data_IF_509760852340
#
_entry.id   IF_509760852340
#
_cell.length_a   1.000
_cell.length_b   1.000
_cell.length_c   1.000
_cell.angle_alpha   90.00
_cell.angle_beta   90.00
_cell.angle_gamma   90.00
#
_symmetry.space_group_name_H-M   'P 1'
#
loop_
_entity.id
_entity.type
_entity.pdbx_description
1 polymer ?
#
# COMPACT_ATOMS: atom_id res chain seq x y z
N UNK A 1 -13.05 -8.66 -4.61
CA UNK A 1 -12.01 -8.14 -4.01
C UNK A 1 -12.32 -6.61 -3.22
N UNK A 2 -12.66 -5.78 -3.62
CA UNK A 2 -13.04 -4.16 -2.44
C UNK A 2 -13.45 -4.48 -1.08
N UNK A 3 -13.97 -5.75 -0.52
CA UNK A 3 -14.40 -5.93 0.78
C UNK A 3 -13.21 -6.32 1.69
N UNK A 4 -12.64 -6.93 1.28
CA UNK A 4 -11.31 -7.43 1.88
C UNK A 4 -10.02 -6.70 0.92
N UNK A 5 -9.15 -5.45 1.42
CA UNK A 5 -8.23 -5.27 0.96
C UNK A 5 -7.08 -5.60 2.46
N UNK A 6 -5.71 -5.62 1.84
CA UNK A 6 -4.54 -5.62 2.43
C UNK A 6 -4.16 -4.07 3.33
N UNK A 7 -3.75 -4.58 4.11
CA UNK A 7 -3.62 -3.46 5.25
C UNK A 7 -2.50 -3.52 6.25
N UNK A 8 -1.77 -4.62 6.07
CA UNK A 8 -0.68 -4.64 7.16
C UNK A 8 0.35 -3.65 6.51
N UNK A 9 1.16 -3.29 7.93
CA UNK A 9 1.78 -1.87 8.06
C UNK A 9 3.34 -2.53 7.83
N UNK A 10 4.01 -2.76 6.95
CA UNK A 10 5.89 -3.31 6.81
C UNK A 10 6.39 -2.50 7.05
N UNK A 11 7.54 -2.19 8.07
CA UNK A 11 8.68 -1.48 8.26
C UNK A 11 9.78 -2.01 7.98
N UNK A 12 10.70 -2.07 7.49
CA UNK A 12 11.63 -2.27 6.99
C UNK A 12 13.09 -1.48 7.27
N UNK A 13 13.94 -2.20 8.05
CA UNK A 13 15.14 -1.41 8.60
C UNK A 13 17.19 -2.32 8.86
N UNK A 14 17.52 -1.57 8.30
CA UNK A 14 19.15 -2.28 8.67
C UNK A 14 19.46 -2.58 10.42
N UNK A 15 19.78 -3.33 10.23
CA UNK A 15 20.13 -3.67 11.83
C UNK A 15 22.12 -3.74 12.32
N UNK A 16 21.77 -2.19 11.98
CA UNK A 16 23.46 -1.57 12.52
C UNK A 16 23.42 -1.03 14.22
N UNK A 17 24.42 -0.26 14.27
CA UNK A 17 24.92 0.09 15.91
C UNK A 17 23.17 1.03 15.86
N UNK A 18 22.90 1.72 14.93
CA UNK A 18 21.79 2.61 14.76
C UNK A 18 20.69 2.22 13.76
N UNK A 19 19.95 1.77 14.36
CA UNK A 19 18.83 1.00 13.31
C UNK A 19 18.14 1.63 12.49
N UNK A 20 18.82 2.17 11.21
CA UNK A 20 18.67 3.14 10.25
C UNK A 20 17.24 2.39 9.34
N UNK A 21 16.29 3.24 9.59
CA UNK A 21 14.65 2.68 8.32
C UNK A 21 15.03 2.91 6.89
N UNK A 22 14.79 1.64 6.03
CA UNK A 22 14.66 2.04 4.77
C UNK A 22 13.18 2.67 4.26
N UNK A 23 13.73 3.45 2.99
CA UNK A 23 12.90 3.93 2.72
C UNK A 23 12.06 3.47 1.87
N UNK A 24 10.75 3.37 1.95
CA UNK A 24 9.96 2.15 1.34
C UNK A 24 8.48 3.55 0.46
N UNK A 25 8.77 3.55 -1.12
CA UNK A 25 8.00 4.32 -1.92
C UNK A 25 6.81 3.18 -2.76
N UNK A 26 5.50 3.81 -2.75
CA UNK A 26 5.22 3.21 -3.27
C UNK A 26 5.28 2.79 -5.13
N UNK A 27 4.99 1.41 -5.47
CA UNK A 27 4.62 1.18 -6.94
C UNK A 27 4.46 1.73 -7.93
N UNK A 28 5.26 2.37 -8.80
CA UNK A 28 4.60 3.40 -9.76
C UNK A 28 3.15 2.44 -10.63
N UNK A 29 1.87 3.17 -10.27
CA UNK A 29 1.02 2.48 -11.44
C UNK A 29 0.70 3.09 -13.12
N UNK A 30 0.49 2.25 -13.62
CA UNK A 30 1.11 2.57 -14.94
C UNK A 30 -0.64 3.53 -15.54
N UNK A 31 -0.07 4.17 -16.73
CA UNK A 31 -0.45 5.39 -16.80
C UNK A 31 -1.93 4.68 -17.17
N UNK A 32 -2.29 3.83 -17.96
CA UNK A 32 -3.89 3.10 -18.46
C UNK A 32 -4.10 2.84 -17.21
N UNK A 33 -3.65 2.09 -15.74
CA UNK A 33 -4.61 1.98 -14.59
C UNK A 33 -4.85 3.44 -13.83
N UNK A 34 -3.53 4.40 -13.91
CA UNK A 34 -4.26 5.87 -13.44
C UNK A 34 -5.39 6.63 -14.53
N UNK A 35 -5.67 6.24 -15.68
CA UNK A 35 -6.51 6.62 -16.04
C UNK A 35 -8.28 6.09 -15.95
N UNK A 36 -8.02 4.42 -15.77
CA UNK A 36 -9.32 3.88 -14.87
C UNK A 36 -9.39 4.01 -13.33
N UNK A 37 -8.60 4.35 -12.83
CA UNK A 37 -8.28 4.17 -11.05
C UNK A 37 -8.22 6.15 -11.28
N UNK A 38 -9.65 6.78 -10.78
CA UNK A 38 -9.71 7.96 -10.22
C UNK A 38 -10.79 8.48 -9.47
N UNK A 39 -10.27 9.22 -8.51
CA UNK A 39 -11.16 10.01 -7.31
C UNK A 39 -12.43 10.50 -8.41
N UNK A 40 -13.41 11.06 -7.92
CA UNK A 40 -14.56 11.45 -8.07
C UNK A 40 -13.84 13.17 -8.09
N UNK A 41 -14.51 13.92 -9.08
CA UNK A 41 -14.61 15.23 -9.07
C UNK A 41 -14.95 16.15 -7.56
N UNK A 42 -13.69 16.90 -7.11
CA UNK A 42 -13.45 17.38 -5.91
C UNK A 42 -14.20 19.27 -6.01
N UNK A 43 -15.63 19.47 -5.72
CA UNK A 43 -16.17 21.13 -5.93
C UNK A 43 -15.47 21.77 -5.10
N UNK A 44 -15.21 22.92 -5.89
CA UNK A 44 -14.63 23.96 -5.44
C UNK A 44 -15.38 24.29 -3.46
N UNK A 45 -13.75 24.38 -2.80
CA UNK A 45 -13.74 24.75 -1.10
C UNK A 45 -14.39 23.34 -0.58
N UNK A 46 -14.20 22.13 -1.01
CA UNK A 46 -14.67 20.65 -0.16
C UNK A 46 -13.54 20.44 -0.57
N UNK A 47 -13.45 19.00 0.45
CA UNK A 47 -12.51 17.98 0.79
C UNK A 47 -12.72 16.58 -0.13
N UNK A 48 -11.98 15.58 -0.94
CA UNK A 48 -12.15 14.13 -0.89
C UNK A 48 -12.48 13.58 -0.10
N UNK A 49 -13.02 13.82 1.11
CA UNK A 49 -13.61 13.41 2.32
C UNK A 49 -15.28 14.13 2.14
N UNK A 50 -15.39 14.87 1.99
CA UNK A 50 -16.82 15.59 1.69
C UNK A 50 -17.64 15.18 0.41
N UNK A 51 -16.61 14.66 -0.44
CA UNK A 51 -17.52 14.06 -1.59
C UNK A 51 -17.62 12.19 -1.14
N UNK A 52 -17.14 11.84 -0.31
CA UNK A 52 -17.01 10.19 -0.19
C UNK A 52 -18.21 10.54 0.99
N UNK A 53 -18.60 11.20 1.99
CA UNK A 53 -19.55 11.36 3.37
C UNK A 53 -20.39 10.64 2.83
N UNK A 54 -20.96 10.39 1.80
CA UNK A 54 -22.50 9.59 1.53
C UNK A 54 -22.46 8.33 1.04
N UNK A 55 -21.06 7.48 1.30
CA UNK A 55 -20.60 6.27 0.75
C UNK A 55 -20.01 5.66 2.32
N UNK A 56 -20.43 4.41 2.22
CA UNK A 56 -19.68 3.72 3.10
C UNK A 56 -18.87 3.00 2.77
N UNK A 57 -17.44 2.76 3.84
CA UNK A 57 -16.56 1.98 3.58
C UNK A 57 -17.08 0.33 3.77
N UNK A 58 -16.70 -1.02 3.72
CA UNK A 58 -17.03 -2.12 4.05
C UNK A 58 -16.21 -2.10 5.28
N UNK A 59 -16.83 -2.95 6.48
CA UNK A 59 -16.74 -3.26 7.84
C UNK A 59 -15.66 -4.11 8.20
N UNK A 60 -14.73 -4.59 7.45
CA UNK A 60 -13.87 -5.03 6.91
C UNK A 60 -12.11 -4.01 6.96
N UNK A 61 -12.83 -2.99 7.06
CA UNK A 61 -11.73 -2.17 6.46
C UNK A 61 -11.15 -0.70 7.94
N UNK A 62 -10.17 -1.09 8.14
CA UNK A 62 -9.88 -0.30 9.17
C UNK A 62 -9.10 1.29 8.81
N UNK A 63 -9.94 1.75 7.61
CA UNK A 63 -9.41 2.82 7.22
C UNK A 63 -10.59 3.49 6.03
N UNK A 64 -10.78 4.81 6.17
CA UNK A 64 -11.60 5.58 4.95
C UNK A 64 -10.47 5.54 3.63
N UNK A 65 -11.48 5.66 2.35
CA UNK A 65 -10.68 5.52 1.00
C UNK A 65 -9.79 7.64 1.32
N UNK A 66 -10.35 8.16 1.68
CA UNK A 66 -10.19 9.61 1.97
C UNK A 66 -8.77 9.44 3.49
N UNK A 67 -8.59 8.33 3.79
CA UNK A 67 -7.23 8.47 4.87
C UNK A 67 -6.37 7.33 4.51
N UNK A 68 -6.27 7.01 3.51
CA UNK A 68 -4.98 5.70 2.74
C UNK A 68 -3.66 6.44 3.22
N UNK A 69 -3.56 7.74 2.63
CA UNK A 69 -2.02 8.42 3.31
C UNK A 69 -2.26 9.23 3.31
N UNK A 70 -1.72 9.97 4.40
CA UNK A 70 -1.72 10.89 5.70
C UNK A 70 -0.30 12.24 4.62
N UNK A 71 0.63 11.76 4.07
CA UNK A 71 1.32 12.46 3.88
C UNK A 71 1.64 12.28 2.14
N UNK A 72 0.52 11.90 1.63
CA UNK A 72 0.41 12.59 0.17
C UNK A 72 -0.87 12.49 -0.20
N UNK A 73 -1.90 13.60 -0.16
CA UNK A 73 -3.23 13.83 -0.29
C UNK A 73 -3.98 13.60 -1.71
N UNK A 74 -2.65 13.22 -2.88
CA UNK A 74 -2.34 12.75 -4.09
C UNK A 74 -3.03 11.07 -4.20
N UNK A 75 -2.41 10.40 -2.94
CA UNK A 75 -2.76 8.86 -3.31
C UNK A 75 -3.76 8.55 -1.95
N UNK A 76 -4.59 9.71 -1.83
CA UNK A 76 -6.11 9.59 -1.10
C UNK A 76 -6.90 8.62 -2.06
N UNK A 77 -8.31 8.04 -1.86
CA UNK A 77 -9.06 7.70 -2.37
C UNK A 77 -8.89 6.19 -3.06
N UNK A 78 -9.52 6.23 -4.79
CA UNK A 78 -9.07 5.38 -5.36
C UNK A 78 -7.94 5.65 -6.32
N UNK A 79 -7.57 6.60 -6.37
CA UNK A 79 -6.21 6.96 -7.13
C UNK A 79 -4.90 6.01 -5.81
N UNK A 80 -5.36 6.05 -4.74
CA UNK A 80 -4.18 5.02 -3.89
C UNK A 80 -3.58 3.83 -4.85
N UNK A 81 -1.71 4.01 -5.27
CA UNK A 81 -1.16 2.64 -5.72
C UNK A 81 -1.63 1.19 -5.09
N UNK A 82 -1.64 1.35 -3.58
CA UNK A 82 -2.04 -0.05 -2.65
C UNK A 82 -3.17 -0.36 -3.23
N UNK A 83 -4.36 0.60 -2.90
CA UNK A 83 -5.49 0.12 -3.23
C UNK A 83 -5.75 -0.38 -5.04
N UNK A 84 -5.13 0.29 -6.28
CA UNK A 84 -5.15 0.07 -7.15
C UNK A 84 -4.22 -1.52 -7.91
N UNK A 85 -3.35 -1.56 -7.14
CA UNK A 85 -2.47 -2.62 -7.20
C UNK A 85 -3.03 -4.19 -6.51
N UNK A 86 -3.76 -3.63 -5.48
CA UNK A 86 -5.02 -4.60 -4.94
C UNK A 86 -6.21 -4.85 -5.76
N UNK A 87 -6.80 -4.31 -6.60
CA UNK A 87 -7.86 -4.14 -7.17
C UNK A 87 -7.59 -4.77 -8.32
N UNK A 88 -6.76 -4.94 -9.04
CA UNK A 88 -6.00 -5.58 -10.36
C UNK A 88 -6.37 -7.10 -10.13
N UNK A 89 -6.85 -7.79 -11.02
CA UNK A 89 -7.17 -8.92 -10.22
C UNK A 89 -6.13 -9.81 -10.97
N UNK A 90 -5.40 -10.76 -10.07
CA UNK A 90 -5.02 -11.78 -10.10
C UNK A 90 -5.31 -12.67 -10.61
N UNK A 91 -4.65 -13.75 -11.97
CA UNK A 91 -5.36 -14.68 -12.14
C UNK A 91 -5.54 -16.16 -11.68
N UNK A 92 -4.48 -16.48 -10.48
CA UNK A 92 -4.18 -17.47 -9.85
C UNK A 92 -4.99 -17.30 -8.27
N UNK A 93 -4.87 -18.76 -7.89
CA UNK A 93 -5.12 -18.67 -6.25
C UNK A 93 -3.86 -18.01 -5.63
N UNK A 94 -2.59 -18.28 -5.96
CA UNK A 94 -1.36 -18.25 -4.81
C UNK A 94 -0.80 -16.95 -5.73
N UNK A 95 -1.23 -15.78 -5.10
CA UNK A 95 -0.28 -14.47 -6.00
C UNK A 95 0.88 -13.91 -5.30
N UNK A 96 1.21 -13.03 -6.26
CA UNK A 96 1.99 -11.75 -5.36
C UNK A 96 1.48 -10.32 -5.62
N UNK A 97 1.58 -9.59 -5.06
CA UNK A 97 1.36 -8.12 -5.05
C UNK A 97 2.57 -7.63 -4.72
N UNK A 98 2.44 -6.39 -5.81
CA UNK A 98 4.24 -5.79 -5.26
C UNK A 98 3.04 -4.69 -4.51
N UNK A 99 4.35 -4.69 -3.31
CA UNK A 99 4.08 -3.99 -2.39
C UNK A 99 4.60 -2.66 -2.21
N UNK A 100 5.78 -2.70 -2.03
CA UNK A 100 6.68 -1.24 -1.86
C UNK A 100 8.04 -1.66 -3.04
N UNK A 101 8.53 -0.60 -3.49
CA UNK A 101 10.03 -0.14 -3.83
C UNK A 101 10.94 0.35 -2.70
N UNK A 102 12.03 -0.26 -2.70
CA UNK A 102 13.24 0.01 -1.66
C UNK A 102 13.76 1.43 -2.65
N UNK A 103 13.59 2.45 -2.29
CA UNK A 103 14.69 3.75 -2.85
C UNK A 103 16.33 3.47 -2.98
N UNK A 104 16.76 3.40 -3.69
CA UNK A 104 18.63 3.63 -3.35
C UNK A 104 18.68 5.08 -3.23
N UNK A 105 19.11 5.40 -1.46
CA UNK A 105 20.20 6.69 -1.25
C UNK A 105 21.11 6.55 -2.48
N UNK A 106 21.17 8.27 -2.38
CA UNK A 106 22.03 8.65 -3.52
C UNK A 106 23.81 8.00 -3.61
N UNK A 107 24.18 7.38 -2.79
CA UNK A 107 25.23 6.96 -3.07
C UNK A 107 25.61 5.52 -3.11
N UNK A 108 25.02 4.32 -2.72
CA UNK A 108 24.92 2.67 -2.29
C UNK A 108 23.51 1.73 -2.94
N UNK A 109 23.91 1.06 -3.45
CA UNK A 109 23.78 -0.11 -3.80
C UNK A 109 22.17 -0.18 -2.43
N UNK A 110 21.04 -0.28 -3.30
CA UNK A 110 19.78 -0.33 -2.88
C UNK A 110 19.63 -1.41 -1.14
N UNK A 111 20.18 -2.19 -1.34
CA UNK A 111 20.60 -2.67 0.10
C UNK A 111 22.23 -3.74 0.09
N UNK A 112 22.96 -3.49 1.08
CA UNK A 112 24.44 -3.92 1.41
C UNK A 112 24.10 -4.96 1.78
N UNK A 113 25.50 -5.77 2.02
CA UNK A 113 25.30 -6.46 2.71
C UNK A 113 25.12 -6.34 3.87
N UNK A 114 24.17 -6.75 5.24
CA UNK A 114 24.09 -6.98 6.17
C UNK A 114 23.04 -7.84 6.48
N UNK A 115 22.78 -7.29 8.29
CA UNK A 115 21.23 -7.85 8.93
C UNK A 115 20.24 -6.92 8.61
N UNK A 116 19.18 -7.27 8.25
CA UNK A 116 18.06 -6.68 8.20
C UNK A 116 16.62 -7.06 9.11
N UNK A 117 16.32 -6.35 9.44
CA UNK A 117 14.58 -6.50 10.22
C UNK A 117 12.85 -6.17 9.62
N UNK A 118 12.18 -6.88 9.51
CA UNK A 118 11.08 -6.28 9.26
C UNK A 118 10.20 -6.38 10.39
N UNK A 119 9.23 -5.46 10.45
CA UNK A 119 8.61 -5.22 11.58
C UNK A 119 7.00 -5.16 11.07
N UNK A 120 6.44 -6.21 11.10
CA UNK A 120 5.04 -6.55 10.45
C UNK A 120 3.79 -5.95 11.58
N UNK A 121 2.87 -5.14 11.44
CA UNK A 121 1.21 -5.00 12.03
C UNK A 121 0.78 -5.75 11.22
N UNK A 122 0.30 -6.67 11.73
CA UNK A 122 -0.83 -7.21 11.32
C UNK A 122 -2.17 -7.07 11.43
N UNK A 123 -2.79 -6.17 10.74
CA UNK A 123 -4.15 -5.58 10.32
C UNK A 123 -5.11 -6.49 9.54
N UNK A 124 -4.61 -7.45 8.48
CA UNK A 124 -5.50 -8.17 8.04
C UNK A 124 -5.57 -9.66 7.86
N UNK A 125 -7.18 -9.35 8.47
CA UNK A 125 -7.81 -10.66 9.43
C UNK A 125 -7.73 -11.72 8.27
N UNK A 126 -6.73 -12.98 8.82
CA UNK A 126 -6.44 -14.08 8.44
C UNK A 126 -7.85 -15.30 8.76
N UNK A 127 -8.78 -14.98 10.07
CA UNK A 127 -9.40 -15.79 10.87
C UNK A 127 -10.34 -16.73 9.78
N UNK A 128 -10.93 -15.99 8.76
CA UNK A 128 -11.64 -15.93 7.81
C UNK A 128 -11.47 -16.91 6.38
N UNK A 129 -9.58 -17.27 6.06
CA UNK A 129 -9.00 -17.58 4.87
C UNK A 129 -8.03 -18.56 5.46
N UNK A 130 -8.06 -19.96 5.17
CA UNK A 130 -6.91 -20.51 5.62
C UNK A 130 -5.79 -20.58 4.85
N UNK A 131 -5.37 -19.16 4.84
CA UNK A 131 -4.13 -18.55 4.00
C UNK A 131 -3.19 -18.46 4.81
N UNK A 132 -1.56 -18.37 3.62
CA UNK A 132 -0.34 -18.05 4.26
C UNK A 132 -0.24 -16.98 3.39
N UNK A 133 0.71 -15.95 4.34
CA UNK A 133 1.45 -14.64 3.48
C UNK A 133 2.64 -15.03 3.87
N UNK A 134 3.02 -14.28 2.63
CA UNK A 134 4.92 -14.13 2.34
C UNK A 134 5.54 -12.78 2.17
N UNK A 135 6.36 -12.88 2.65
CA UNK A 135 6.90 -11.28 1.80
C UNK A 135 8.20 -11.96 1.08
N UNK A 136 8.09 -11.63 -0.21
CA UNK A 136 9.17 -11.73 -1.37
C UNK A 136 9.99 -10.52 -1.15
N UNK A 137 11.54 -10.71 -1.52
CA UNK A 137 12.30 -10.00 -2.36
C UNK A 137 12.92 -10.32 -3.16
N UNK A 138 12.72 -9.07 -4.37
CA UNK A 138 13.00 -9.10 -5.81
C UNK A 138 13.88 -8.23 -6.42
N UNK A 139 15.34 -8.17 -6.84
CA UNK A 139 15.65 -7.10 -7.92
C UNK A 139 15.01 -6.94 -9.00
#
# INVERSE_FOLDING_TARGET
>A
MAYSVFNDTIKFQKKEADSVPLILQYVPIIFSDRVKFRNPPVPTGKTLADVFENFSSPISWSKKLSELDRSNLDYNGLSNPDFINWMLVAPLQNFVKPYRIISPSASRSVLSKGKYSLNIEYNFPLTEIFGKKYILFSQ
#
